data_IF_529268858854
#
_entry.id   IF_529268858854
#
_cell.length_a   1.000
_cell.length_b   1.000
_cell.length_c   1.000
_cell.angle_alpha   90.00
_cell.angle_beta   90.00
_cell.angle_gamma   90.00
#
_symmetry.space_group_name_H-M   'P 1'
#
loop_
_entity.id
_entity.type
_entity.pdbx_description
1 polymer ?
#
# COMPACT_ATOMS: atom_id res chain seq x y z
N UNK A 1 26.30 -4.25 6.00
CA UNK A 1 25.20 -3.80 6.70
C UNK A 1 23.81 -4.07 6.31
N UNK A 2 22.84 -4.47 7.47
CA UNK A 2 21.50 -5.03 7.12
C UNK A 2 20.63 -4.37 8.06
N UNK A 3 19.48 -3.90 7.65
CA UNK A 3 18.35 -3.44 8.18
C UNK A 3 17.26 -3.32 7.95
N UNK A 4 16.25 -3.62 9.05
CA UNK A 4 14.66 -4.23 9.07
C UNK A 4 13.49 -2.13 9.16
N UNK A 5 12.38 -2.34 8.06
CA UNK A 5 11.76 -1.47 8.49
C UNK A 5 10.53 -1.49 7.18
N UNK A 6 9.51 -0.45 7.45
CA UNK A 6 8.39 -1.04 6.67
C UNK A 6 8.53 -0.87 5.19
N UNK A 7 7.76 -1.81 4.52
CA UNK A 7 8.41 -2.02 2.98
C UNK A 7 8.26 -0.79 2.08
N UNK A 8 7.31 0.25 2.08
CA UNK A 8 7.15 1.37 1.55
C UNK A 8 8.58 2.51 2.17
N UNK A 9 9.08 2.20 3.24
CA UNK A 9 10.15 3.27 3.32
C UNK A 9 11.20 2.43 3.25
N UNK A 10 11.54 1.15 2.30
CA UNK A 10 12.76 0.48 2.24
C UNK A 10 12.57 1.27 0.83
N UNK A 11 11.64 0.33 0.11
CA UNK A 11 11.92 0.98 -1.43
C UNK A 11 12.21 2.26 -1.87
N UNK A 12 11.72 3.09 -0.61
CA UNK A 12 11.82 4.62 -0.76
C UNK A 12 13.19 4.55 -0.64
N UNK A 13 14.16 4.90 0.06
CA UNK A 13 15.54 4.80 0.14
C UNK A 13 16.55 3.96 -0.54
N UNK A 14 16.01 2.67 -1.02
CA UNK A 14 16.26 2.29 -2.84
C UNK A 14 16.18 3.68 -3.83
N UNK A 15 14.92 4.16 -3.81
CA UNK A 15 14.93 5.07 -4.87
C UNK A 15 15.91 5.97 -4.65
N UNK A 16 16.19 6.85 -3.47
CA UNK A 16 17.26 7.92 -2.93
C UNK A 16 18.14 7.54 -3.39
N UNK A 17 19.06 6.35 -3.07
CA UNK A 17 20.23 6.15 -3.16
C UNK A 17 20.85 6.34 -4.10
N UNK A 18 22.13 6.97 -4.59
CA UNK A 18 23.17 6.82 -5.34
C UNK A 18 23.50 5.67 -6.49
N UNK A 19 23.29 4.43 -5.97
CA UNK A 19 23.55 3.25 -6.70
C UNK A 19 22.98 2.20 -5.97
N UNK A 20 21.34 2.11 -6.53
CA UNK A 20 20.07 1.48 -6.42
C UNK A 20 20.88 -0.16 -6.19
N UNK A 21 21.79 -0.27 -7.13
CA UNK A 21 22.01 -1.93 -7.47
C UNK A 21 22.96 -1.78 -6.39
N UNK A 22 23.32 -1.50 -5.37
CA UNK A 22 23.96 -1.57 -4.40
C UNK A 22 23.11 -2.39 -3.01
N UNK A 23 21.74 -2.55 -3.18
CA UNK A 23 20.46 -2.52 -2.07
C UNK A 23 19.87 -3.55 -2.70
N UNK A 24 19.61 -4.91 -1.78
CA UNK A 24 18.58 -5.49 -2.04
C UNK A 24 17.54 -5.90 -0.89
N UNK A 25 15.82 -5.86 -0.84
CA UNK A 25 14.79 -6.07 -0.17
C UNK A 25 15.36 -7.41 -0.35
N UNK A 26 15.38 -8.58 1.08
CA UNK A 26 15.48 -9.85 0.87
C UNK A 26 14.89 -10.55 1.84
N UNK A 27 14.59 -11.67 1.85
CA UNK A 27 13.68 -12.41 3.04
C UNK A 27 12.14 -12.24 2.56
N UNK A 28 11.56 -12.69 4.22
CA UNK A 28 9.92 -12.80 3.77
C UNK A 28 9.33 -11.48 4.75
N UNK A 29 8.28 -11.17 4.40
CA UNK A 29 7.78 -10.12 5.45
C UNK A 29 7.27 -10.68 7.15
N UNK A 30 7.74 -9.65 7.87
CA UNK A 30 7.99 -10.05 9.32
C UNK A 30 6.67 -9.87 10.11
N UNK A 31 6.13 -8.79 9.34
CA UNK A 31 4.60 -8.83 9.68
C UNK A 31 3.79 -8.37 9.00
N UNK A 32 2.30 -8.23 8.68
CA UNK A 32 1.56 -7.60 8.44
C UNK A 32 0.34 -6.45 9.09
N UNK A 33 0.66 -5.21 8.15
CA UNK A 33 -0.28 -4.43 9.18
C UNK A 33 -1.38 -4.15 7.99
N UNK A 34 -2.36 -3.58 8.65
CA UNK A 34 -3.73 -3.10 7.93
C UNK A 34 -3.51 -1.35 8.41
N UNK A 35 -3.74 -0.26 6.91
CA UNK A 35 -4.48 0.75 7.39
C UNK A 35 -5.90 0.60 7.26
N UNK A 36 -6.47 1.46 8.66
CA UNK A 36 -8.00 1.69 8.59
C UNK A 36 -7.87 2.61 8.61
N UNK A 37 -9.36 3.50 8.41
CA UNK A 37 -9.69 4.88 8.01
C UNK A 37 -10.13 4.56 9.64
N UNK A 38 -9.85 5.84 10.46
CA UNK A 38 -10.89 6.23 11.51
C UNK A 38 -12.05 7.22 11.53
N UNK A 39 -13.14 6.22 12.19
CA UNK A 39 -14.54 6.94 11.90
C UNK A 39 -15.05 7.04 13.36
N UNK A 40 -15.99 8.38 13.52
CA UNK A 40 -16.78 8.13 14.85
C UNK A 40 -17.42 6.96 15.04
N UNK A 41 -17.51 6.53 16.26
CA UNK A 41 -17.72 5.30 16.69
C UNK A 41 -19.60 5.30 17.26
N UNK A 42 -20.26 4.26 17.10
CA UNK A 42 -21.48 4.07 16.78
C UNK A 42 -22.55 5.37 15.95
N UNK A 43 -21.62 5.23 14.63
CA UNK A 43 -22.03 5.49 13.72
C UNK A 43 -22.15 4.41 12.10
N UNK A 44 -23.11 3.87 12.40
CA UNK A 44 -23.05 2.53 11.14
C UNK A 44 -23.13 3.10 10.07
N UNK A 45 -24.11 4.05 9.49
CA UNK A 45 -24.86 4.81 8.71
C UNK A 45 -23.62 5.40 7.96
N UNK A 46 -22.51 6.42 8.40
CA UNK A 46 -21.37 6.73 7.90
C UNK A 46 -20.51 6.05 7.79
N UNK A 47 -20.27 5.14 8.56
CA UNK A 47 -19.50 3.34 8.04
C UNK A 47 -19.59 3.04 6.85
N UNK A 48 -21.03 2.77 6.68
CA UNK A 48 -21.58 1.69 5.29
C UNK A 48 -21.40 3.15 4.29
N UNK A 49 -21.35 4.40 4.38
CA UNK A 49 -20.61 5.21 3.20
C UNK A 49 -19.13 4.58 2.61
N UNK A 50 -18.75 5.16 3.88
CA UNK A 50 -17.07 4.98 3.31
C UNK A 50 -16.67 2.97 3.12
N UNK A 51 -17.50 2.54 3.43
CA UNK A 51 -16.84 1.07 3.41
C UNK A 51 -17.43 0.55 1.55
N UNK A 52 -18.62 1.14 1.40
CA UNK A 52 -19.07 1.29 -0.03
C UNK A 52 -18.19 1.93 -0.85
N UNK A 53 -17.78 3.41 -0.41
CA UNK A 53 -16.88 3.92 -1.29
C UNK A 53 -15.31 3.20 -1.33
N UNK A 54 -15.21 2.70 -0.58
CA UNK A 54 -13.59 1.77 -0.80
C UNK A 54 -13.83 0.35 -1.63
N UNK A 55 -14.41 0.12 -1.09
CA UNK A 55 -15.14 -1.48 -1.75
C UNK A 55 -15.42 -1.12 -3.24
N UNK A 56 -16.21 0.07 -4.16
CA UNK A 56 -16.35 0.38 -5.12
C UNK A 56 -14.68 0.75 -5.63
N UNK A 57 -14.11 1.70 -5.17
CA UNK A 57 -12.47 1.78 -5.51
C UNK A 57 -11.63 0.38 -5.66
N UNK A 58 -11.77 -0.64 -5.09
CA UNK A 58 -11.34 -1.76 -4.70
C UNK A 58 -11.57 -2.61 -6.14
N UNK A 59 -13.21 -2.75 -6.11
CA UNK A 59 -13.39 -3.71 -6.85
C UNK A 59 -13.35 -3.29 -8.79
N UNK A 60 -13.68 -1.72 -8.60
CA UNK A 60 -13.43 -1.18 -10.13
C UNK A 60 -12.17 -0.58 -10.86
N UNK A 61 -10.97 -1.45 -10.52
CA UNK A 61 -9.67 -0.65 -10.39
C UNK A 61 -9.45 0.47 -10.57
N UNK A 62 -10.11 0.73 -10.15
CA UNK A 62 -9.75 2.73 -9.40
C UNK A 62 -8.53 2.53 -8.66
N UNK A 63 -8.54 1.59 -7.30
CA UNK A 63 -7.08 1.78 -6.25
C UNK A 63 -6.17 1.02 -6.91
N UNK A 64 -6.35 0.17 -7.85
CA UNK A 64 -4.94 -0.52 -8.36
C UNK A 64 -4.34 0.66 -9.40
N UNK A 65 -5.29 1.86 -9.50
CA UNK A 65 -4.65 2.86 -10.97
C UNK A 65 -3.90 4.05 -9.92
N UNK A 66 -4.69 4.17 -8.65
CA UNK A 66 -3.86 5.09 -7.70
C UNK A 66 -3.01 4.64 -7.00
N UNK A 67 -2.67 3.10 -6.25
CA UNK A 67 -1.61 2.92 -6.19
C UNK A 67 -0.29 2.70 -7.51
N UNK A 68 -0.68 2.10 -8.73
CA UNK A 68 0.42 2.48 -9.84
C UNK A 68 0.90 3.81 -10.16
N UNK A 69 -0.32 5.40 -9.54
CA UNK A 69 0.66 6.19 -9.81
C UNK A 69 1.31 6.80 -8.55
N UNK A 70 1.53 6.16 -7.51
CA UNK A 70 2.43 6.66 -6.37
C UNK A 70 3.46 5.61 -6.27
N UNK A 71 3.54 4.58 -6.60
CA UNK A 71 4.28 3.73 -6.24
C UNK A 71 5.01 3.05 -7.91
N UNK A 72 4.39 3.05 -8.67
CA UNK A 72 5.28 2.36 -10.20
C UNK A 72 5.78 3.57 -11.02
N UNK A 73 5.33 4.54 -10.30
CA UNK A 73 6.03 5.90 -11.71
C UNK A 73 6.32 6.83 -11.09
N UNK A 74 7.36 8.22 -11.63
CA UNK A 74 7.88 8.96 -10.91
C UNK A 74 6.64 9.85 -10.06
N UNK A 75 7.07 10.27 -8.96
CA UNK A 75 6.28 10.75 -8.14
C UNK A 75 6.89 12.57 -8.08
N UNK A 76 5.60 13.38 -7.90
CA UNK A 76 6.94 14.77 -7.34
C UNK A 76 6.77 14.87 -5.57
N UNK A 77 8.06 15.96 -5.32
CA UNK A 77 8.71 16.54 -6.41
C UNK A 77 9.84 16.39 -7.21
N UNK A 78 10.34 15.38 -6.81
CA UNK A 78 11.79 14.97 -7.14
C UNK A 78 11.29 14.04 -8.12
N UNK A 79 10.44 13.40 -8.82
CA UNK A 79 10.71 12.04 -9.61
C UNK A 79 11.05 10.84 -9.02
N UNK A 80 10.95 10.67 -8.22
CA UNK A 80 11.80 9.05 -7.76
C UNK A 80 10.28 7.96 -7.78
N UNK A 81 10.58 6.93 -8.23
CA UNK A 81 9.49 6.09 -8.74
C UNK A 81 10.02 5.13 -7.80
N UNK A 82 9.62 4.47 -6.54
CA UNK A 82 9.36 3.59 -5.72
C UNK A 82 9.55 2.09 -6.29
N UNK A 83 9.14 2.10 -7.63
CA UNK A 83 9.04 0.81 -8.16
C UNK A 83 8.76 -0.71 -7.03
N UNK A 84 7.62 -0.55 -6.17
CA UNK A 84 7.20 -0.88 -4.93
C UNK A 84 5.71 -1.66 -5.95
N UNK A 85 6.28 -3.04 -5.98
CA UNK A 85 4.83 -3.44 -6.89
C UNK A 85 3.50 -3.82 -6.09
N UNK A 86 2.24 -3.83 -6.32
CA UNK A 86 1.33 -3.96 -5.62
C UNK A 86 1.49 -5.84 -4.99
N UNK A 87 1.57 -6.14 -3.95
CA UNK A 87 1.42 -7.70 -3.26
C UNK A 87 0.25 -8.31 -3.73
N UNK A 88 0.52 -10.07 -4.22
CA UNK A 88 -0.93 -11.03 -4.42
C UNK A 88 -1.78 -10.81 -3.50
N UNK A 89 -1.43 -10.65 -2.35
CA UNK A 89 -2.03 -10.31 -0.97
C UNK A 89 -3.49 -9.15 -0.90
N UNK A 90 -2.59 -7.91 -1.52
CA UNK A 90 -3.24 -7.00 -1.33
C UNK A 90 -4.26 -7.09 -3.08
N UNK A 91 -4.12 -7.74 -3.73
CA UNK A 91 -5.19 -7.68 -5.37
C UNK A 91 -5.80 -8.51 -4.50
N UNK A 92 -5.68 -9.19 -3.81
CA UNK A 92 -7.00 -10.44 -3.70
C UNK A 92 -7.98 -9.75 -2.45
N UNK A 93 -7.59 -8.39 -1.95
CA UNK A 93 -8.26 -7.94 -1.28
C UNK A 93 -8.88 -6.96 -1.71
N UNK A 94 -8.49 -6.14 -2.92
CA UNK A 94 -9.30 -5.70 -3.70
C UNK A 94 -10.26 -6.13 -5.15
N UNK A 95 -10.37 -7.15 -5.04
CA UNK A 95 -10.93 -8.52 -5.41
C UNK A 95 -12.03 -8.31 -4.56
N UNK A 96 -12.15 -8.76 -3.49
CA UNK A 96 -13.06 -8.97 -2.41
C UNK A 96 -12.62 -8.25 -0.43
N UNK A 97 -12.92 -7.36 -0.96
CA UNK A 97 -12.97 -6.17 0.23
C UNK A 97 -13.63 -6.80 1.43
N UNK A 98 -13.14 -6.44 2.57
CA UNK A 98 -13.98 -6.66 3.80
C UNK A 98 -13.13 -6.09 5.02
N UNK A 99 -13.72 -5.71 6.09
CA UNK A 99 -14.02 -4.82 7.34
C UNK A 99 -12.83 -5.96 8.22
N UNK A 100 -12.06 -6.36 8.14
CA UNK A 100 -11.45 -7.43 9.35
C UNK A 100 -10.09 -6.93 9.45
N UNK A 101 -9.84 -7.06 10.37
CA UNK A 101 -8.37 -6.76 10.95
C UNK A 101 -7.39 -8.32 10.32
N UNK A 102 -6.05 -8.01 10.13
CA UNK A 102 -5.25 -8.67 9.75
C UNK A 102 -5.18 -9.57 11.40
N UNK A 103 -5.14 -11.09 11.49
CA UNK A 103 -5.42 -11.62 12.86
C UNK A 103 -3.51 -12.66 12.44
#
# INVERSE_FOLDING_TARGET
>A
VAFMMDDALLYGEMAKAKKASDWVVVGTPQSFEAYGCMLRKDDPAFKKVVDGALAKAMTSGEAEKIYAKWFLQPIPPKGLNLNFPLSEAVKKLFKAPNDKAFE
#
